data_IF_177213751658
#
_entry.id   IF_177213751658
#
_cell.length_a   1.000
_cell.length_b   1.000
_cell.length_c   1.000
_cell.angle_alpha   90.00
_cell.angle_beta   90.00
_cell.angle_gamma   90.00
#
_symmetry.space_group_name_H-M   'P 1'
#
loop_
_entity.id
_entity.type
_entity.pdbx_description
1 polymer ?
#
# COMPACT_ATOMS: atom_id res chain seq x y z
N UNK A 1 -12.14 -8.88 8.22
CA UNK A 1 -10.96 -8.31 7.85
C UNK A 1 -10.41 -9.07 6.82
N UNK A 2 -9.86 -8.16 5.84
CA UNK A 2 -9.16 -9.16 4.42
C UNK A 2 -7.83 -8.59 4.61
N UNK A 3 -6.98 -9.72 3.65
CA UNK A 3 -5.69 -9.15 3.42
C UNK A 3 -5.50 -8.99 2.53
N UNK A 4 -4.65 -8.04 2.22
CA UNK A 4 -4.85 -6.88 0.74
C UNK A 4 -2.76 -6.50 0.94
N UNK A 5 -2.53 -6.88 -0.45
CA UNK A 5 -0.98 -6.94 -0.58
C UNK A 5 -1.11 -5.42 -1.69
N UNK A 6 -0.53 -4.37 -1.44
CA UNK A 6 -0.08 -3.33 -2.12
C UNK A 6 1.20 -3.11 -2.59
N UNK A 7 1.20 -2.66 -3.86
CA UNK A 7 2.92 -1.90 -4.56
C UNK A 7 2.99 -1.12 -4.33
N UNK A 8 3.85 -0.57 -4.43
CA UNK A 8 5.09 0.55 -5.02
C UNK A 8 6.03 0.91 -5.43
N UNK A 9 6.68 2.44 -6.25
CA UNK A 9 7.93 2.05 -6.17
C UNK A 9 8.20 3.61 -5.45
N UNK A 10 9.99 3.58 -5.56
CA UNK A 10 10.13 5.16 -5.29
C UNK A 10 10.39 6.02 -6.06
N UNK A 11 11.64 7.07 -6.03
CA UNK A 11 12.02 7.41 -7.18
C UNK A 11 13.18 6.77 -8.11
N UNK A 12 13.56 5.93 -7.18
CA UNK A 12 14.78 5.09 -8.16
C UNK A 12 14.02 4.31 -8.93
N UNK A 13 12.70 4.05 -9.34
CA UNK A 13 11.75 2.82 -9.41
C UNK A 13 12.09 1.83 -9.40
N UNK A 14 12.32 1.66 -7.61
CA UNK A 14 12.45 0.41 -7.00
C UNK A 14 11.27 -0.25 -6.63
N UNK A 15 10.84 -1.53 -6.44
CA UNK A 15 9.38 -1.74 -6.36
C UNK A 15 9.00 -2.65 -4.66
N UNK A 16 7.98 -2.12 -4.28
CA UNK A 16 8.15 -2.77 -2.82
C UNK A 16 6.64 -3.04 -2.91
N UNK A 17 6.24 -3.96 -1.56
CA UNK A 17 4.96 -4.46 -1.52
C UNK A 17 5.17 -4.21 0.03
N UNK A 18 3.74 -4.71 0.86
CA UNK A 18 3.41 -5.01 1.83
C UNK A 18 2.62 -5.23 2.38
N UNK A 19 2.19 -6.06 2.75
CA UNK A 19 0.75 -6.58 3.48
C UNK A 19 -0.21 -5.62 4.29
N UNK A 20 -1.65 -5.70 4.35
CA UNK A 20 -2.32 -4.71 5.10
C UNK A 20 -3.56 -5.37 4.85
N UNK A 21 -3.74 -5.81 6.89
CA UNK A 21 -5.52 -5.99 6.85
C UNK A 21 -6.22 -4.74 6.96
N UNK A 22 -7.27 -4.98 6.41
CA UNK A 22 -8.54 -3.64 6.23
C UNK A 22 -9.83 -4.71 5.99
N UNK A 23 -11.09 -3.50 6.21
CA UNK A 23 -12.40 -4.11 5.95
C UNK A 23 -12.33 -3.94 4.40
N UNK A 24 -11.70 -3.30 3.62
CA UNK A 24 -11.98 -2.99 2.24
C UNK A 24 -10.61 -2.14 1.75
N UNK A 25 -10.50 -1.97 0.44
CA UNK A 25 -9.36 -1.77 -0.58
C UNK A 25 -9.23 -0.01 0.00
N UNK A 26 -9.96 0.97 0.35
CA UNK A 26 -9.80 2.25 0.61
C UNK A 26 -8.91 2.23 2.57
N UNK A 27 -9.38 1.30 3.18
CA UNK A 27 -8.48 1.09 4.45
C UNK A 27 -7.03 0.82 4.54
N UNK A 28 -7.25 -0.48 3.57
CA UNK A 28 -5.72 -1.17 3.48
C UNK A 28 -4.76 0.00 2.89
N UNK A 29 -4.93 1.39 1.63
CA UNK A 29 -4.41 2.44 1.39
C UNK A 29 -4.29 3.09 2.30
N UNK A 30 -5.23 3.56 3.29
CA UNK A 30 -4.99 4.42 3.95
C UNK A 30 -4.05 3.67 5.06
N UNK A 31 -4.21 2.49 5.96
CA UNK A 31 -2.93 1.81 6.42
C UNK A 31 -1.57 1.94 6.06
N UNK A 32 -1.82 1.60 4.65
CA UNK A 32 -0.19 1.28 4.24
C UNK A 32 0.77 2.94 3.75
N UNK A 33 -0.22 4.15 3.94
CA UNK A 33 0.23 5.84 3.79
C UNK A 33 0.82 5.50 5.19
N UNK A 34 -0.07 5.18 6.41
CA UNK A 34 0.30 5.65 7.65
C UNK A 34 1.33 4.45 8.12
N UNK A 35 1.29 3.15 7.69
CA UNK A 35 2.70 2.24 7.97
C UNK A 35 4.08 2.57 7.35
N UNK A 36 4.19 2.73 6.20
CA UNK A 36 5.16 3.24 5.23
C UNK A 36 5.63 4.63 5.06
N UNK A 37 6.41 5.54 5.76
CA UNK A 37 7.17 6.60 5.44
C UNK A 37 6.71 7.40 4.57
N UNK A 38 7.63 6.48 3.44
CA UNK A 38 7.50 6.98 2.38
C UNK A 38 6.27 7.15 1.44
N UNK A 39 5.23 6.33 1.09
CA UNK A 39 4.03 6.46 0.50
C UNK A 39 3.26 7.91 1.79
N UNK A 40 3.79 7.90 3.02
CA UNK A 40 3.18 8.83 3.92
C UNK A 40 3.37 10.19 2.65
N UNK A 41 5.10 10.84 2.48
CA UNK A 41 5.29 11.68 1.57
C UNK A 41 4.86 11.43 0.54
N UNK A 42 4.63 10.39 -0.09
CA UNK A 42 4.35 10.34 -1.74
C UNK A 42 3.33 9.33 -1.75
N UNK A 43 1.70 10.30 -1.23
CA UNK A 43 0.57 8.82 -1.78
C UNK A 43 0.39 8.58 -3.10
N UNK A 44 1.14 9.26 -4.12
CA UNK A 44 0.62 8.93 -5.26
C UNK A 44 1.49 8.00 -6.09
N UNK A 45 2.76 6.85 -5.02
CA UNK A 45 3.44 6.40 -5.48
C UNK A 45 3.07 5.26 -5.81
N UNK A 46 1.69 4.95 -4.93
CA UNK A 46 1.15 3.52 -4.79
C UNK A 46 0.63 3.53 -6.38
N UNK A 47 1.25 2.11 -6.82
CA UNK A 47 0.80 1.33 -8.24
C UNK A 47 -0.47 0.66 -7.65
N UNK A 48 -0.60 -0.52 -7.22
CA UNK A 48 -1.60 -0.87 -6.85
C UNK A 48 -1.92 -2.17 -5.65
N UNK A 49 -3.27 -2.48 -6.16
CA UNK A 49 -3.90 -3.25 -4.11
C UNK A 49 -4.46 -4.59 -4.88
N UNK A 50 -4.17 -5.30 -4.34
CA UNK A 50 -4.62 -6.72 -4.52
C UNK A 50 -5.42 -7.29 -3.39
N UNK A 51 -6.78 -7.58 -3.84
CA UNK A 51 -7.27 -8.19 -2.53
C UNK A 51 -6.76 -10.40 -2.38
N UNK A 52 -6.27 -10.27 -1.35
CA UNK A 52 -5.40 -11.65 -1.17
C UNK A 52 -6.25 -12.95 -0.92
N UNK A 53 -7.58 -12.40 -0.02
CA UNK A 53 -8.34 -13.28 0.54
C UNK A 53 -9.94 -12.53 0.26
#
# INVERSE_FOLDING_TARGET
MSHYTLGWHDQQNKHYEIGEYADDAFEAVKHAREDVPYLHEHPFSLDSIKKEQ
#
